data_IF_931946773630
#
_entry.id   IF_931946773630
#
_cell.length_a   1.000
_cell.length_b   1.000
_cell.length_c   1.000
_cell.angle_alpha   90.00
_cell.angle_beta   90.00
_cell.angle_gamma   90.00
#
_symmetry.space_group_name_H-M   'P 1'
#
loop_
_entity.id
_entity.type
_entity.pdbx_description
1 polymer ?
#
# COMPACT_ATOMS: atom_id res chain seq x y z
N UNK A 1 21.54 7.76 1.79
CA UNK A 1 22.18 6.54 1.84
C UNK A 1 22.92 6.27 2.67
N UNK A 2 23.33 4.78 3.33
CA UNK A 2 24.17 4.23 4.11
C UNK A 2 25.25 4.09 3.20
N UNK A 3 25.53 3.82 1.81
CA UNK A 3 26.94 3.78 1.07
C UNK A 3 26.56 4.32 -0.59
N UNK A 4 27.94 4.56 -0.91
CA UNK A 4 27.83 4.58 -2.37
C UNK A 4 27.57 3.84 -3.18
N UNK A 5 27.03 4.52 -4.00
CA UNK A 5 26.75 2.94 -5.52
C UNK A 5 25.24 3.46 -6.21
N UNK A 6 25.29 2.60 -7.13
CA UNK A 6 23.93 2.64 -8.15
C UNK A 6 22.87 1.98 -7.27
N UNK A 7 21.90 3.23 -7.39
CA UNK A 7 20.00 2.70 -7.53
C UNK A 7 18.90 3.17 -8.48
N UNK A 8 18.20 2.19 -8.09
CA UNK A 8 17.11 2.85 -8.94
C UNK A 8 15.53 3.17 -7.47
N UNK A 9 15.04 4.27 -8.67
CA UNK A 9 13.92 4.87 -7.62
C UNK A 9 12.94 4.67 -8.28
N UNK A 10 12.01 3.84 -7.54
CA UNK A 10 10.56 3.09 -7.63
C UNK A 10 9.52 4.21 -6.97
N UNK A 11 8.61 4.72 -7.95
CA UNK A 11 7.34 5.03 -7.32
C UNK A 11 6.30 4.50 -7.27
N UNK A 12 5.61 3.69 -6.61
CA UNK A 12 3.80 3.40 -6.91
C UNK A 12 3.33 4.48 -6.28
N UNK A 13 2.31 4.86 -7.86
CA UNK A 13 1.36 5.63 -7.96
C UNK A 13 0.19 5.11 -8.79
N UNK A 14 -0.87 5.95 -8.15
CA UNK A 14 -2.14 5.95 -8.63
C UNK A 14 -2.19 5.92 -10.14
N UNK A 15 -2.42 4.65 -10.90
CA UNK A 15 -2.93 5.39 -12.60
C UNK A 15 -5.01 5.33 -12.17
N UNK A 16 -5.15 6.84 -12.76
CA UNK A 16 -6.56 6.71 -13.52
C UNK A 16 -6.83 7.87 -14.61
N UNK A 17 -8.39 8.47 -14.62
CA UNK A 17 -8.52 10.27 -15.18
C UNK A 17 -8.09 10.66 -14.59
N UNK A 18 -7.58 11.86 -15.43
CA UNK A 18 -7.67 13.08 -14.45
C UNK A 18 -6.04 13.69 -14.16
N UNK A 19 -4.84 12.93 -14.16
CA UNK A 19 -4.07 12.88 -13.75
C UNK A 19 -2.99 13.89 -14.33
N UNK A 20 -2.32 14.72 -13.25
CA UNK A 20 -1.31 15.66 -13.78
C UNK A 20 -0.12 15.39 -14.31
N UNK A 21 0.88 15.99 -14.66
CA UNK A 21 2.33 15.42 -15.11
C UNK A 21 3.54 15.26 -13.27
N UNK A 22 3.39 14.13 -12.95
CA UNK A 22 4.25 14.47 -12.12
C UNK A 22 6.29 14.43 -12.38
N UNK A 23 6.64 15.58 -12.35
CA UNK A 23 8.38 15.24 -12.18
C UNK A 23 9.06 15.33 -10.82
N UNK A 24 9.84 14.69 -11.16
CA UNK A 24 10.58 13.62 -10.14
C UNK A 24 11.71 14.81 -9.97
N UNK A 25 12.58 15.05 -9.32
CA UNK A 25 13.80 15.29 -8.82
C UNK A 25 14.65 14.73 -7.99
N UNK A 26 15.96 14.98 -8.03
CA UNK A 26 16.94 14.18 -6.83
C UNK A 26 17.64 15.61 -6.68
N UNK A 27 18.28 15.97 -5.79
CA UNK A 27 19.19 17.22 -5.40
C UNK A 27 18.88 18.23 -6.36
N UNK A 28 17.87 19.05 -6.87
CA UNK A 28 17.37 19.73 -7.44
C UNK A 28 17.47 19.76 -8.84
N UNK A 29 18.16 18.10 -9.34
CA UNK A 29 17.83 17.70 -10.84
C UNK A 29 17.02 17.20 -11.10
N UNK A 30 16.16 16.90 -12.02
CA UNK A 30 14.85 16.34 -12.71
C UNK A 30 15.92 15.18 -13.62
N UNK A 31 15.31 14.41 -12.98
CA UNK A 31 15.37 12.57 -13.11
C UNK A 31 14.52 12.02 -14.10
N UNK A 32 13.38 12.20 -13.86
CA UNK A 32 12.23 11.44 -14.43
C UNK A 32 10.74 12.33 -14.22
N UNK A 33 9.80 12.48 -15.67
CA UNK A 33 8.49 12.66 -15.54
C UNK A 33 7.81 11.60 -16.00
N UNK A 34 6.44 11.55 -15.23
CA UNK A 34 5.66 10.29 -15.49
C UNK A 34 4.03 11.24 -15.34
N UNK A 35 3.35 10.49 -16.49
CA UNK A 35 2.05 11.17 -16.18
C UNK A 35 0.75 9.92 -15.99
N UNK A 36 0.60 9.47 -14.84
CA UNK A 36 0.08 8.75 -14.13
C UNK A 36 -1.47 8.10 -15.13
N UNK A 37 -1.53 8.46 -16.54
CA UNK A 37 -3.30 8.53 -17.12
C UNK A 37 -3.38 6.88 -16.95
N UNK A 38 -4.64 6.58 -16.67
CA UNK A 38 -5.59 5.39 -17.16
C UNK A 38 -6.86 5.39 -17.31
N UNK A 39 -7.36 5.57 -18.85
CA UNK A 39 -9.01 5.37 -19.04
C UNK A 39 -9.59 3.98 -18.85
N UNK A 40 -8.49 3.50 -17.82
CA UNK A 40 -9.22 1.65 -18.07
C UNK A 40 -8.39 1.50 -17.08
N UNK A 41 -8.80 0.39 -16.08
CA UNK A 41 -8.11 -0.18 -15.13
C UNK A 41 -7.36 0.87 -14.26
N UNK A 42 -8.09 1.23 -13.32
CA UNK A 42 -7.25 2.40 -12.55
C UNK A 42 -6.79 1.45 -11.10
N UNK A 43 -5.59 2.19 -10.45
CA UNK A 43 -4.67 1.49 -9.94
C UNK A 43 -3.33 1.63 -9.50
N UNK A 44 -2.96 1.19 -8.12
CA UNK A 44 -1.49 1.58 -7.78
C UNK A 44 -0.45 0.74 -9.01
N UNK A 45 0.49 1.08 -9.02
CA UNK A 45 1.59 0.85 -10.16
C UNK A 45 2.73 1.47 -10.00
N UNK A 46 3.73 0.15 -9.63
CA UNK A 46 4.86 0.66 -9.52
C UNK A 46 5.63 1.23 -11.00
N UNK A 47 6.63 2.25 -11.20
CA UNK A 47 7.01 2.72 -11.79
C UNK A 47 8.46 2.41 -11.60
N UNK A 48 9.77 2.49 -12.29
CA UNK A 48 11.01 2.76 -12.54
C UNK A 48 11.12 4.13 -12.80
N UNK A 49 11.41 5.34 -11.97
CA UNK A 49 11.57 6.39 -12.58
C UNK A 49 12.91 7.09 -13.32
N UNK A 50 14.23 6.14 -12.66
CA UNK A 50 15.31 6.40 -13.02
C UNK A 50 15.93 5.51 -12.66
N UNK A 51 17.46 5.47 -12.94
CA UNK A 51 18.51 4.59 -12.34
C UNK A 51 19.25 5.65 -12.13
N UNK A 52 20.23 6.08 -10.78
CA UNK A 52 21.01 6.77 -10.14
C UNK A 52 22.26 5.97 -10.39
N UNK A 53 23.22 6.62 -11.16
CA UNK A 53 25.01 6.20 -11.26
C UNK A 53 25.58 6.97 -10.12
N UNK A 54 26.51 6.62 -9.12
CA UNK A 54 27.15 6.87 -8.22
C UNK A 54 26.85 7.66 -7.62
N UNK A 55 25.47 7.85 -6.97
CA UNK A 55 24.91 7.49 -6.21
C UNK A 55 25.36 8.31 -4.11
N UNK A 56 26.08 9.08 -4.05
CA UNK A 56 26.79 9.00 -2.70
C UNK A 56 26.02 8.76 -1.62
N UNK A 57 27.25 8.24 -0.41
CA UNK A 57 26.42 8.75 1.16
C UNK A 57 26.19 9.40 1.40
N UNK A 58 24.92 9.44 2.30
CA UNK A 58 24.99 11.01 2.61
C UNK A 58 23.43 11.08 2.47
N UNK A 59 22.67 12.35 2.84
CA UNK A 59 21.53 13.21 2.65
C UNK A 59 21.04 13.35 1.40
N UNK A 60 20.27 13.66 0.83
CA UNK A 60 19.71 13.88 -0.64
C UNK A 60 18.00 14.24 -0.76
N UNK A 61 18.05 14.82 -1.29
CA UNK A 61 16.51 15.63 -0.99
C UNK A 61 15.62 14.81 -2.80
N UNK A 62 14.65 14.45 -2.23
CA UNK A 62 13.67 14.19 -3.15
C UNK A 62 12.48 14.84 -3.68
N UNK A 63 12.14 15.71 -4.48
CA UNK A 63 11.29 16.98 -4.74
C UNK A 63 10.51 16.31 -5.55
N UNK A 64 8.84 16.00 -5.84
CA UNK A 64 7.93 15.71 -6.49
C UNK A 64 7.47 17.12 -6.99
N UNK A 65 6.98 17.60 -8.12
CA UNK A 65 6.32 18.66 -8.11
C UNK A 65 5.24 18.04 -9.55
N UNK A 66 3.87 18.52 -9.57
CA UNK A 66 3.01 18.44 -9.83
C UNK A 66 2.29 19.48 -10.54
N UNK A 67 2.08 19.27 -11.92
CA UNK A 67 2.07 20.74 -13.07
C UNK A 67 0.12 21.51 -12.47
N UNK A 68 -0.07 20.74 -11.70
CA UNK A 68 -1.37 21.36 -11.90
C UNK A 68 -2.88 20.92 -12.81
N UNK A 69 -2.60 20.28 -13.43
CA UNK A 69 -3.10 19.82 -14.63
C UNK A 69 -3.97 18.97 -14.12
N UNK A 70 -3.84 18.00 -13.22
CA UNK A 70 -4.81 17.08 -12.64
C UNK A 70 -4.08 16.70 -11.23
N UNK A 71 -4.58 15.34 -10.39
CA UNK A 71 -4.61 15.11 -9.71
C UNK A 71 -3.22 14.09 -9.15
N UNK A 72 -2.47 13.39 -8.61
CA UNK A 72 -1.69 12.55 -8.25
C UNK A 72 -1.61 12.39 -7.24
N UNK A 73 -1.23 10.47 -6.99
CA UNK A 73 -1.48 9.73 -5.70
C UNK A 73 -0.45 8.83 -5.33
N UNK A 74 0.54 9.13 -4.66
CA UNK A 74 1.79 8.38 -4.80
C UNK A 74 1.86 8.09 -3.35
N UNK A 75 1.59 6.39 -3.46
CA UNK A 75 1.44 5.39 -2.14
C UNK A 75 2.84 5.34 -1.75
N UNK A 76 3.90 5.20 -1.97
CA UNK A 76 5.14 4.65 -1.96
C UNK A 76 6.37 5.34 -2.98
N UNK A 77 7.47 5.59 -2.32
CA UNK A 77 8.51 5.93 -2.92
C UNK A 77 9.71 4.23 -2.50
N UNK A 78 10.54 3.77 -3.60
CA UNK A 78 11.01 2.78 -2.92
C UNK A 78 12.68 3.12 -4.23
N UNK A 79 13.77 3.09 -2.64
CA UNK A 79 15.28 3.28 -3.20
C UNK A 79 15.80 2.23 -3.08
N UNK A 80 16.34 1.37 -4.10
CA UNK A 80 16.94 0.09 -3.86
C UNK A 80 18.06 0.29 -4.82
N UNK A 81 19.37 -1.07 -4.08
CA UNK A 81 20.12 -1.09 -4.98
C UNK A 81 19.71 -2.37 -6.27
N UNK A 82 19.99 -1.82 -7.44
CA UNK A 82 19.84 -3.11 -8.51
C UNK A 82 20.30 -4.70 -8.33
N UNK A 83 20.99 -5.03 -7.74
CA UNK A 83 21.41 -6.07 -7.36
C UNK A 83 20.20 -7.04 -6.23
N UNK A 84 20.53 -6.13 -5.31
CA UNK A 84 19.52 -6.26 -4.17
C UNK A 84 18.18 -6.67 -4.59
N UNK A 85 17.34 -5.77 -5.74
CA UNK A 85 16.27 -5.79 -6.26
C UNK A 85 16.27 -7.28 -7.28
N UNK A 86 17.63 -7.66 -7.46
CA UNK A 86 16.71 -8.45 -8.85
C UNK A 86 17.32 -10.01 -7.84
N UNK A 87 18.40 -9.95 -6.89
CA UNK A 87 17.76 -11.13 -5.74
C UNK A 87 16.81 -11.48 -5.28
N UNK A 88 16.26 -10.76 -4.47
CA UNK A 88 15.00 -10.87 -4.04
C UNK A 88 13.90 -11.24 -4.90
N UNK A 89 13.69 -11.09 -6.05
CA UNK A 89 12.64 -11.22 -7.32
C UNK A 89 13.06 -12.49 -7.64
N UNK A 90 14.68 -13.31 -7.87
CA UNK A 90 15.06 -14.33 -8.08
C UNK A 90 14.78 -15.40 -6.96
N UNK A 91 14.52 -14.90 -5.75
CA UNK A 91 13.94 -15.47 -4.52
C UNK A 91 12.66 -16.15 -4.18
N UNK A 92 12.00 -14.71 -4.75
CA UNK A 92 10.32 -14.64 -5.04
C UNK A 92 10.03 -15.44 -6.37
N UNK A 93 10.86 -15.94 -7.39
CA UNK A 93 10.61 -17.01 -8.92
C UNK A 93 11.22 -17.97 -8.36
N UNK A 94 11.87 -18.19 -7.62
CA UNK A 94 12.31 -19.69 -7.31
C UNK A 94 11.16 -20.18 -5.94
N UNK A 95 11.27 -19.21 -5.33
CA UNK A 95 9.93 -20.31 -4.53
C UNK A 95 8.73 -20.39 -4.90
N UNK A 96 8.19 -19.53 -5.64
CA UNK A 96 7.10 -19.66 -6.71
C UNK A 96 7.04 -21.15 -7.74
N UNK A 97 7.99 -21.39 -8.31
CA UNK A 97 8.46 -22.67 -9.25
C UNK A 97 8.60 -23.70 -8.59
N UNK A 98 9.30 -23.76 -7.50
CA UNK A 98 9.41 -24.80 -6.42
C UNK A 98 8.10 -24.89 -5.50
N UNK A 99 6.73 -24.35 -5.89
CA UNK A 99 5.96 -24.83 -5.08
C UNK A 99 4.99 -25.84 -5.24
N UNK A 100 5.00 -26.84 -5.22
CA UNK A 100 4.55 -27.85 -4.76
C UNK A 100 2.73 -28.06 -5.05
N UNK A 101 2.20 -26.75 -5.39
CA UNK A 101 0.90 -26.50 -5.61
C UNK A 101 0.29 -25.82 -6.75
N UNK A 102 -0.98 -25.52 -7.33
CA UNK A 102 -1.43 -24.92 -8.57
C UNK A 102 -1.32 -23.39 -8.01
N UNK A 103 -0.62 -22.24 -8.59
CA UNK A 103 -1.18 -21.35 -8.69
C UNK A 103 -2.19 -20.73 -9.91
N UNK A 104 -2.75 -19.97 -8.80
CA UNK A 104 -4.36 -19.72 -10.01
C UNK A 104 -4.60 -18.33 -9.89
N UNK A 105 -4.52 -17.29 -10.72
CA UNK A 105 -4.01 -15.96 -10.93
C UNK A 105 -6.05 -15.94 -11.46
N UNK A 106 -6.39 -15.33 -10.12
CA UNK A 106 -8.32 -15.26 -10.37
C UNK A 106 -8.42 -13.46 -10.85
N UNK A 107 -8.74 -13.31 -12.10
CA UNK A 107 -9.65 -11.91 -12.26
C UNK A 107 -10.58 -11.22 -11.25
N UNK A 108 -11.14 -10.30 -10.80
CA UNK A 108 -12.06 -9.95 -9.89
C UNK A 108 -11.69 -10.81 -8.90
N UNK A 109 -10.65 -11.45 -8.53
CA UNK A 109 -10.92 -12.05 -6.98
C UNK A 109 -11.80 -11.79 -5.61
N UNK A 110 -11.87 -10.13 -5.81
CA UNK A 110 -12.95 -9.99 -4.88
C UNK A 110 -14.79 -10.70 -5.57
N UNK A 111 -14.88 -10.55 -6.39
CA UNK A 111 -16.37 -10.93 -6.52
C UNK A 111 -16.19 -12.47 -6.14
N UNK A 112 -15.56 -13.28 -6.57
CA UNK A 112 -15.01 -14.42 -6.43
C UNK A 112 -14.78 -15.02 -5.27
N UNK A 113 -14.13 -14.62 -4.01
CA UNK A 113 -13.75 -14.62 -2.58
C UNK A 113 -14.23 -14.06 -1.52
N UNK A 114 -14.96 -13.25 -2.12
CA UNK A 114 -15.83 -12.14 -0.94
C UNK A 114 -17.30 -12.39 -0.38
N UNK A 115 -17.74 -13.11 -1.01
CA UNK A 115 -18.97 -13.53 -0.98
C UNK A 115 -18.98 -14.71 -0.58
N UNK A 116 -20.04 -14.73 0.80
CA UNK A 116 -20.58 -15.76 1.53
C UNK A 116 -21.99 -16.77 1.10
N UNK A 117 -22.26 -17.77 0.58
CA UNK A 117 -21.02 -18.81 0.61
C UNK A 117 -20.18 -18.90 -0.43
N UNK A 118 -18.86 -19.33 0.04
CA UNK A 118 -17.50 -19.24 -0.95
C UNK A 118 -18.23 -20.92 -1.23
N UNK A 119 -17.67 -20.93 -2.81
CA UNK A 119 -18.03 -22.49 -3.96
C UNK A 119 -17.55 -23.74 -2.52
N UNK A 120 -18.58 -24.75 -2.93
CA UNK A 120 -18.37 -26.32 -1.30
C UNK A 120 -16.52 -26.68 -1.96
N UNK A 121 -15.98 -27.02 -0.92
CA UNK A 121 -14.92 -27.49 -1.02
C UNK A 121 -14.21 -26.91 -0.83
N UNK A 122 -14.16 -25.16 -0.92
CA UNK A 122 -13.00 -24.17 -0.47
C UNK A 122 -13.26 -24.44 0.53
N UNK A 123 -11.33 -23.59 1.35
CA UNK A 123 -11.37 -23.39 2.73
C UNK A 123 -10.32 -22.08 1.91
N UNK A 124 -10.38 -20.84 2.50
CA UNK A 124 -9.52 -19.87 3.00
C UNK A 124 -8.33 -20.49 3.93
N UNK A 125 -7.28 -20.44 3.57
CA UNK A 125 -5.78 -20.49 4.74
C UNK A 125 -5.60 -18.86 4.67
N UNK A 126 -5.49 -18.45 5.78
CA UNK A 126 -5.06 -17.16 6.15
C UNK A 126 -3.89 -17.13 6.79
N UNK A 127 -2.77 -16.21 5.89
CA UNK A 127 -1.61 -16.24 6.54
C UNK A 127 -1.22 -14.89 7.36
N UNK A 128 -0.98 -14.98 8.64
CA UNK A 128 -0.56 -13.98 9.37
C UNK A 128 0.19 -12.81 9.10
N UNK A 129 -0.42 -11.32 9.42
CA UNK A 129 0.33 -10.19 8.80
C UNK A 129 1.86 -10.23 9.34
N UNK A 130 2.35 -9.70 8.53
CA UNK A 130 4.10 -9.56 8.49
C UNK A 130 4.61 -8.11 8.18
N UNK A 131 3.74 -7.01 8.48
CA UNK A 131 4.34 -5.74 8.94
C UNK A 131 3.87 -4.14 7.82
N UNK A 132 3.92 -4.39 6.75
CA UNK A 132 3.79 -3.62 5.94
C UNK A 132 2.34 -2.81 5.04
N UNK A 133 1.42 -3.66 5.42
CA UNK A 133 0.11 -2.69 4.87
C UNK A 133 -1.37 -3.23 6.01
N UNK A 134 -2.29 -2.18 5.97
CA UNK A 134 -3.43 -2.60 6.52
C UNK A 134 -4.57 -2.17 5.35
N UNK A 135 -5.24 -3.35 5.01
CA UNK A 135 -6.56 -3.33 4.04
C UNK A 135 -7.78 -3.89 4.54
N UNK A 136 -8.78 -2.94 4.02
CA UNK A 136 -10.06 -3.96 4.51
C UNK A 136 -10.35 -4.17 3.49
N UNK A 137 -10.53 -5.61 3.28
CA UNK A 137 -10.86 -6.14 1.86
C UNK A 137 -12.73 -5.64 1.48
N UNK A 138 -13.67 -5.27 2.73
CA UNK A 138 -14.82 -5.03 2.71
C UNK A 138 -14.90 -3.74 3.47
N UNK A 139 -15.78 -2.59 3.29
CA UNK A 139 -15.43 -1.27 3.83
C UNK A 139 -16.27 -0.99 4.57
N UNK A 140 -17.04 -2.14 5.44
CA UNK A 140 -18.10 -2.24 6.76
C UNK A 140 -17.64 -3.69 7.61
N UNK A 141 -16.11 -4.13 7.51
CA UNK A 141 -15.88 -4.34 9.03
C UNK A 141 -14.94 -3.84 10.00
N UNK A 142 -15.03 -4.24 10.74
CA UNK A 142 -14.71 -3.95 12.26
C UNK A 142 -12.61 -4.52 12.04
N UNK A 143 -11.93 -3.31 11.69
CA UNK A 143 -10.41 -3.71 11.58
C UNK A 143 -9.91 -4.37 12.77
N UNK A 144 -10.20 -4.64 13.87
CA UNK A 144 -9.50 -5.04 14.94
C UNK A 144 -10.49 -5.52 16.24
N UNK A 145 -10.97 -6.27 16.20
CA UNK A 145 -11.90 -6.97 16.96
C UNK A 145 -11.46 -7.55 18.02
N UNK A 146 -10.25 -7.38 18.19
CA UNK A 146 -9.28 -8.04 19.49
C UNK A 146 -8.53 -7.21 20.27
N UNK A 147 -8.69 -6.12 19.86
CA UNK A 147 -7.74 -4.61 20.45
C UNK A 147 -8.30 -4.29 21.82
N UNK A 148 -7.38 -4.03 22.47
CA UNK A 148 -7.87 -3.56 24.01
C UNK A 148 -8.11 -2.34 23.91
N UNK A 149 -7.50 -0.91 22.91
CA UNK A 149 -8.02 0.18 23.14
C UNK A 149 -7.83 0.35 21.55
N UNK A 150 -8.62 1.58 20.96
CA UNK A 150 -9.21 2.37 19.88
C UNK A 150 -9.35 3.79 20.39
N UNK A 151 -8.21 4.97 19.42
CA UNK A 151 -8.38 6.11 19.68
C UNK A 151 -8.07 6.34 18.24
N UNK A 152 -8.75 7.95 18.11
CA UNK A 152 -8.91 8.26 16.51
C UNK A 152 -8.75 9.95 16.70
N UNK A 153 -8.05 10.07 15.31
CA UNK A 153 -7.63 12.17 15.23
C UNK A 153 -9.38 12.83 15.07
N UNK A 154 -10.03 11.78 14.47
CA UNK A 154 -11.39 12.32 13.72
C UNK A 154 -12.75 11.14 14.11
N UNK A 155 -14.01 11.78 13.71
CA UNK A 155 -15.32 10.81 14.00
C UNK A 155 -16.04 11.69 12.81
N UNK A 156 -16.59 10.60 11.81
CA UNK A 156 -17.66 10.96 11.27
C UNK A 156 -18.77 11.62 11.80
N UNK A 157 -20.06 12.48 11.25
CA UNK A 157 -20.74 13.62 12.09
C UNK A 157 -21.82 12.52 12.44
N UNK A 158 -21.83 11.61 12.32
CA UNK A 158 -22.93 10.37 13.05
C UNK A 158 -22.54 9.30 13.79
N UNK A 159 -23.22 9.00 14.94
CA UNK A 159 -23.32 8.30 15.83
C UNK A 159 -23.18 7.00 15.02
N UNK A 160 -21.69 6.28 15.87
CA UNK A 160 -21.58 4.63 15.35
C UNK A 160 -20.38 4.42 14.27
N UNK A 161 -19.53 5.85 14.55
CA UNK A 161 -18.56 5.53 13.58
C UNK A 161 -16.99 5.96 14.49
N UNK A 162 -17.28 5.94 15.77
CA UNK A 162 -16.15 6.43 16.49
C UNK A 162 -15.10 5.27 16.71
N UNK A 163 -14.17 5.75 17.32
CA UNK A 163 -12.78 5.04 17.40
C UNK A 163 -13.11 3.48 17.54
N UNK A 164 -13.75 3.47 18.93
CA UNK A 164 -14.35 2.51 20.04
C UNK A 164 -15.17 0.91 19.00
N UNK A 165 -15.66 1.62 17.88
CA UNK A 165 -16.67 0.91 16.57
C UNK A 165 -15.44 -0.08 16.26
N UNK A 166 -14.25 0.15 16.00
CA UNK A 166 -12.96 -0.54 15.17
C UNK A 166 -12.60 -1.92 16.12
N UNK A 167 -12.62 -1.53 17.50
CA UNK A 167 -12.47 -3.02 18.06
C UNK A 167 -13.45 -3.43 19.31
N UNK A 168 -15.05 -3.01 19.00
CA UNK A 168 -15.71 -3.57 19.88
C UNK A 168 -16.36 -4.85 19.87
N UNK A 169 -15.81 -5.65 18.91
CA UNK A 169 -16.34 -7.40 19.05
C UNK A 169 -17.42 -7.30 17.51
N UNK A 170 -17.99 -6.59 17.85
CA UNK A 170 -18.92 -6.69 15.98
C UNK A 170 -18.49 -6.41 15.05
N UNK A 171 -18.72 -7.35 14.15
CA UNK A 171 -17.88 -7.68 12.84
C UNK A 171 -18.27 -6.28 12.10
N UNK A 172 -19.54 -6.10 12.33
CA UNK A 172 -20.08 -4.89 11.20
C UNK A 172 -20.44 -3.24 11.43
N UNK A 173 -19.30 -3.34 12.92
CA UNK A 173 -19.27 -1.84 13.14
C UNK A 173 -17.75 -1.49 12.55
N UNK A 174 -17.49 0.01 12.58
CA UNK A 174 -16.08 0.40 11.75
C UNK A 174 -16.09 1.91 12.50
N UNK A 175 -14.58 2.59 12.77
CA UNK A 175 -14.16 3.66 13.07
C UNK A 175 -14.30 4.10 11.22
N UNK A 176 -14.85 6.00 11.02
CA UNK A 176 -14.96 6.49 9.98
C UNK A 176 -14.40 7.81 10.15
N UNK A 177 -13.28 8.12 9.55
CA UNK A 177 -13.64 10.18 9.54
C UNK A 177 -13.97 11.18 9.24
N UNK A 178 -13.96 12.26 9.39
CA UNK A 178 -14.50 13.04 8.37
C UNK A 178 -13.36 13.24 7.19
N UNK A 179 -13.86 14.19 6.24
CA UNK A 179 -12.93 14.35 5.09
C UNK A 179 -11.87 15.44 5.31
N UNK A 180 -10.84 14.88 5.30
CA UNK A 180 -9.83 16.25 5.33
C UNK A 180 -8.35 15.78 5.72
N UNK A 181 -7.78 16.81 5.95
CA UNK A 181 -5.71 16.48 6.49
C UNK A 181 -5.94 15.12 7.13
N UNK A 182 -4.83 14.70 7.28
CA UNK A 182 -4.31 13.42 7.47
C UNK A 182 -4.97 12.88 8.74
N UNK A 183 -5.98 11.58 8.91
CA UNK A 183 -6.73 11.13 9.77
C UNK A 183 -5.74 10.17 10.30
N UNK A 184 -6.01 9.74 11.52
CA UNK A 184 -5.63 8.52 12.18
C UNK A 184 -6.19 7.67 13.27
N UNK A 185 -6.37 6.25 12.96
CA UNK A 185 -6.96 5.65 13.98
C UNK A 185 -5.64 4.54 15.05
N UNK A 186 -5.62 4.76 15.94
CA UNK A 186 -4.63 3.72 16.79
C UNK A 186 -4.93 2.81 17.52
N UNK A 187 -4.50 1.72 17.50
CA UNK A 187 -5.16 0.08 18.04
C UNK A 187 -3.78 0.02 19.04
N UNK A 188 -4.54 -0.19 20.32
CA UNK A 188 -3.33 -0.98 21.20
C UNK A 188 -4.08 -2.29 21.41
N UNK A 189 -2.80 -3.37 21.04
CA UNK A 189 -3.09 -4.88 21.83
C UNK A 189 -2.46 -4.89 23.11
N UNK A 190 -3.45 -5.78 24.21
CA UNK A 190 -2.52 -6.23 25.17
C UNK A 190 -1.35 -6.67 24.96
N UNK A 191 -0.05 -6.88 24.84
CA UNK A 191 1.25 -7.83 24.52
C UNK A 191 1.09 -8.70 25.15
N UNK A 192 0.99 -10.05 24.35
CA UNK A 192 1.17 -11.79 24.85
C UNK A 192 2.09 -11.05 25.97
N UNK A 193 1.73 -11.46 27.17
CA UNK A 193 2.65 -11.97 28.35
C UNK A 193 3.83 -13.42 27.83
N UNK A 194 4.40 -13.52 27.67
CA UNK A 194 5.49 -14.45 27.27
C UNK A 194 4.78 -15.65 27.62
#
# INVERSE_FOLDING_TARGET
MESDGTYDIWIRVGFTDFRGKLSIFIDDILRGEIRPYAHYWAGLKWVNITRLEDLKSGNHIITLTNDGTGLNDVDAIAIVKPSQFQSKMEEALNALQRFPGRLIYVLGAENAFTYDPLPSGWSIAFSPYNGFTLHTERGVFNVSPKAHKASASSIWKTIGFEAHKANDGFLNTRWASLHGMPQWLQMEWATRRS
#
